data_IF_359347299571
#
_entry.id   IF_359347299571
#
_cell.length_a   1.000
_cell.length_b   1.000
_cell.length_c   1.000
_cell.angle_alpha   90.00
_cell.angle_beta   90.00
_cell.angle_gamma   90.00
#
_symmetry.space_group_name_H-M   'P 1'
#
loop_
_entity.id
_entity.type
_entity.pdbx_description
1 polymer ?
#
# COMPACT_ATOMS: atom_id res chain seq x y z
N UNK A 1 -5.00 8.59 2.17
CA UNK A 1 -4.49 8.02 3.08
C UNK A 1 -6.12 8.03 4.31
N UNK A 2 -6.87 6.93 4.04
CA UNK A 2 -7.97 6.87 4.84
C UNK A 2 -7.62 6.17 6.18
N UNK A 3 -7.70 6.92 7.41
CA UNK A 3 -7.76 6.65 8.34
C UNK A 3 -9.15 5.80 8.63
N UNK A 4 -9.12 4.92 9.16
CA UNK A 4 -10.33 3.88 9.06
C UNK A 4 -10.57 2.94 8.45
N UNK A 5 -10.37 1.51 8.43
CA UNK A 5 -10.75 0.25 8.23
C UNK A 5 -10.86 0.14 6.95
N UNK A 6 -10.36 -0.07 5.77
CA UNK A 6 -11.11 -0.57 4.64
C UNK A 6 -11.50 -2.36 5.53
N UNK A 7 -12.76 -2.52 4.90
CA UNK A 7 -13.56 -3.35 5.67
C UNK A 7 -12.80 -5.07 5.22
N UNK A 8 -12.63 -5.80 5.74
CA UNK A 8 -11.96 -6.87 5.98
C UNK A 8 -11.51 -7.62 4.84
N UNK A 9 -11.37 -8.85 4.83
CA UNK A 9 -10.15 -9.79 4.08
C UNK A 9 -10.58 -9.66 2.61
N UNK A 10 -11.72 -9.26 2.01
CA UNK A 10 -12.72 -9.42 0.39
C UNK A 10 -12.24 -8.22 -0.12
N UNK A 11 -12.08 -7.07 0.30
CA UNK A 11 -12.04 -5.37 -0.08
C UNK A 11 -10.58 -5.60 -0.34
N UNK A 12 -9.29 -6.26 0.12
CA UNK A 12 -8.14 -5.84 0.04
C UNK A 12 -7.84 -6.65 -1.04
N UNK A 13 -8.96 -7.44 -1.17
CA UNK A 13 -8.30 -8.42 -2.69
C UNK A 13 -8.12 -7.30 -4.00
N UNK A 14 -9.57 -6.75 -3.97
CA UNK A 14 -9.55 -5.61 -5.29
C UNK A 14 -8.48 -4.38 -4.95
N UNK A 15 -7.65 -4.04 -4.09
CA UNK A 15 -6.90 -3.17 -3.99
C UNK A 15 -5.62 -3.58 -4.91
N UNK A 16 -4.96 -2.87 -5.65
CA UNK A 16 -3.64 -3.10 -6.73
C UNK A 16 -2.21 -2.91 -5.72
N UNK A 17 -3.05 -1.72 -4.55
CA UNK A 17 -1.82 -1.22 -3.11
C UNK A 17 -2.85 -1.08 -2.20
N UNK A 18 -2.12 -2.11 -1.11
CA UNK A 18 -2.80 -1.85 0.28
C UNK A 18 -1.93 -1.72 1.60
N UNK A 19 -2.06 -1.24 2.56
CA UNK A 19 -1.38 -1.44 3.62
C UNK A 19 -2.01 -1.78 5.11
N UNK A 20 -1.72 -2.39 5.49
CA UNK A 20 -2.51 -2.45 6.99
C UNK A 20 -1.51 -1.89 8.36
N UNK A 21 -2.26 -0.77 8.70
CA UNK A 21 -1.19 -0.28 10.00
C UNK A 21 -2.06 -1.30 11.27
N UNK A 22 -0.41 -0.94 12.13
CA UNK A 22 -0.75 -1.65 13.48
C UNK A 22 -2.13 -0.94 14.34
N UNK A 23 -2.66 -1.59 15.41
CA UNK A 23 -3.37 -1.22 16.36
C UNK A 23 -2.40 0.01 17.05
N UNK A 24 -3.43 0.88 17.92
CA UNK A 24 -2.84 1.56 18.60
C UNK A 24 -2.05 1.42 20.14
N UNK A 25 -1.12 1.00 19.93
CA UNK A 25 0.18 -0.05 21.17
C UNK A 25 0.54 -1.40 21.18
N UNK A 26 0.60 -1.76 19.19
CA UNK A 26 1.02 -2.77 19.12
C UNK A 26 2.51 -2.14 18.41
N UNK A 27 3.89 -3.59 18.25
CA UNK A 27 5.06 -3.30 17.31
C UNK A 27 4.15 -2.42 16.09
N UNK A 28 5.11 -1.64 15.61
CA UNK A 28 4.94 -0.37 14.53
C UNK A 28 5.65 -1.29 13.11
N UNK A 29 4.42 -2.17 12.98
CA UNK A 29 4.63 -3.36 11.74
C UNK A 29 3.38 -3.24 11.16
N UNK A 30 3.29 -2.97 9.52
CA UNK A 30 2.72 -3.01 8.79
C UNK A 30 2.66 -3.42 7.44
N UNK A 31 1.97 -4.69 7.30
CA UNK A 31 2.17 -5.66 5.99
C UNK A 31 1.53 -4.47 4.85
N UNK A 32 2.38 -4.75 3.55
CA UNK A 32 2.00 -3.93 2.32
C UNK A 32 1.15 -5.16 1.60
N UNK A 33 0.33 -4.88 1.00
CA UNK A 33 -0.59 -6.01 -0.19
C UNK A 33 -0.06 -4.50 -1.04
N UNK A 34 0.16 -5.68 -2.69
CA UNK A 34 -0.28 -5.26 -4.11
C UNK A 34 -0.41 -6.75 -4.85
N UNK A 35 -1.23 -5.93 -5.45
CA UNK A 35 -2.48 -6.91 -6.06
C UNK A 35 -2.89 -8.05 -5.36
N UNK A 36 -3.58 -7.90 -4.32
CA UNK A 36 -3.95 -8.75 -3.23
C UNK A 36 -2.52 -10.27 -2.60
N UNK A 37 -1.85 -9.75 -3.11
CA UNK A 37 -0.73 -10.64 -2.51
C UNK A 37 0.08 -9.85 -1.27
N UNK A 38 0.80 -10.36 -0.43
CA UNK A 38 1.52 -10.01 0.38
C UNK A 38 3.05 -9.79 0.22
N UNK A 39 3.27 -8.89 -0.29
CA UNK A 39 4.59 -7.96 -0.71
C UNK A 39 6.06 -7.71 0.43
N UNK A 40 5.87 -6.90 1.01
CA UNK A 40 6.15 -6.70 1.99
C UNK A 40 5.66 -6.27 3.68
N UNK A 41 6.73 -6.01 4.73
CA UNK A 41 6.55 -5.16 6.03
C UNK A 41 7.32 -4.19 6.01
N UNK A 42 6.01 -2.88 6.22
CA UNK A 42 7.15 -1.75 6.54
C UNK A 42 7.25 -1.61 8.23
N UNK A 43 7.89 -1.45 8.87
CA UNK A 43 8.61 -1.20 10.25
C UNK A 43 9.15 0.18 10.43
N UNK A 44 8.92 0.55 11.89
CA UNK A 44 9.34 1.44 12.77
C UNK A 44 8.22 3.22 11.92
N UNK A 45 8.90 4.12 12.77
CA UNK A 45 8.23 5.49 12.68
C UNK A 45 7.77 6.29 11.12
N UNK A 46 8.57 5.68 10.09
CA UNK A 46 8.27 5.97 8.78
C UNK A 46 7.67 5.63 7.95
N UNK A 47 6.85 4.48 8.15
CA UNK A 47 5.55 3.65 7.90
C UNK A 47 4.77 4.66 6.42
N UNK A 48 4.50 5.86 7.31
CA UNK A 48 3.86 6.43 5.82
C UNK A 48 4.47 6.92 4.77
N UNK A 49 5.62 7.34 5.28
CA UNK A 49 7.11 7.85 3.86
C UNK A 49 7.15 6.57 3.06
N UNK A 50 7.49 5.35 3.60
CA UNK A 50 8.10 4.16 3.21
C UNK A 50 6.92 3.69 2.09
N UNK A 51 5.44 3.93 2.52
CA UNK A 51 4.25 3.77 1.77
C UNK A 51 4.13 4.26 0.58
N UNK A 52 4.25 5.67 0.96
CA UNK A 52 3.98 6.84 -0.19
C UNK A 52 5.26 6.61 -1.41
N UNK A 53 5.91 5.88 -1.02
CA UNK A 53 7.51 5.82 -1.76
C UNK A 53 6.66 4.49 -2.46
N UNK A 54 6.24 3.34 -1.84
CA UNK A 54 6.14 2.19 -2.71
C UNK A 54 4.67 2.34 -3.52
N UNK A 55 4.06 3.22 -3.19
CA UNK A 55 2.78 3.93 -4.21
C UNK A 55 3.39 4.37 -5.25
N UNK A 56 4.03 5.51 -5.27
CA UNK A 56 4.87 6.31 -6.44
C UNK A 56 5.15 5.10 -7.53
N UNK A 57 6.17 4.35 -6.74
CA UNK A 57 6.95 3.12 -7.59
C UNK A 57 6.08 2.35 -8.54
N UNK A 58 4.80 1.86 -7.88
CA UNK A 58 4.09 1.55 -7.99
C UNK A 58 2.97 2.02 -9.46
N UNK A 59 3.15 3.24 -9.27
CA UNK A 59 2.35 4.03 -10.05
C UNK A 59 2.68 4.79 -11.03
N UNK A 60 4.25 4.68 -11.21
CA UNK A 60 5.09 5.07 -12.46
C UNK A 60 5.77 3.50 -13.21
N UNK A 61 5.52 1.91 -12.43
CA UNK A 61 5.49 1.06 -13.39
C UNK A 61 4.47 0.43 -13.84
N UNK A 62 2.77 0.98 -13.05
CA UNK A 62 2.00 0.13 -13.99
C UNK A 62 1.11 0.57 -14.55
N UNK A 63 0.96 2.25 -14.43
CA UNK A 63 0.22 3.07 -15.31
C UNK A 63 1.20 3.97 -15.86
N UNK A 64 2.31 3.88 -16.10
CA UNK A 64 3.21 4.40 -17.12
C UNK A 64 2.10 4.72 -18.37
N UNK A 65 2.13 6.55 -18.43
CA UNK A 65 1.27 6.31 -20.17
C UNK A 65 1.69 5.87 -20.95
N UNK A 66 0.79 5.21 -21.78
CA UNK A 66 1.28 5.37 -23.38
C UNK A 66 1.62 6.60 -23.29
N UNK A 67 3.11 6.78 -23.73
CA UNK A 67 3.27 8.10 -24.75
C UNK A 67 2.18 8.10 -25.76
N UNK A 68 1.14 8.72 -25.86
CA UNK A 68 0.32 9.24 -27.03
C UNK A 68 1.25 9.61 -28.04
N UNK A 69 1.89 9.04 -28.42
CA UNK A 69 2.88 9.77 -29.75
C UNK A 69 1.48 10.47 -30.91
N UNK A 70 0.86 11.40 -30.62
CA UNK A 70 0.13 12.35 -31.88
C UNK A 70 0.46 13.56 -31.94
#
# INVERSE_FOLDING_TARGET
VMGCIVNGPGESKHANIGISLPGTGEEPAAPVFIDGKKAMTLRGPAIAEEFQKIVDEYVDTHYEKKRVDA
#
